data_IF_018873901043
#
_entry.id   IF_018873901043
#
_cell.length_a   1.000
_cell.length_b   1.000
_cell.length_c   1.000
_cell.angle_alpha   90.00
_cell.angle_beta   90.00
_cell.angle_gamma   90.00
#
_symmetry.space_group_name_H-M   'P 1'
#
loop_
_entity.id
_entity.type
_entity.pdbx_description
1 polymer ?
#
# COMPACT_ATOMS: atom_id res chain seq x y z
N UNK A 1 19.66 -5.78 -6.88
CA UNK A 1 17.88 -6.46 -7.31
C UNK A 1 17.30 -5.89 -6.37
N UNK A 2 16.32 -4.62 -6.38
CA UNK A 2 16.30 -4.49 -5.26
C UNK A 2 14.29 -4.83 -5.39
N UNK A 3 14.05 -5.39 -6.84
CA UNK A 3 12.29 -5.72 -6.37
C UNK A 3 12.64 -7.16 -5.97
N UNK A 4 13.53 -8.13 -5.61
CA UNK A 4 13.51 -9.83 -5.76
C UNK A 4 12.64 -9.81 -4.17
N UNK A 5 12.56 -9.63 -3.57
CA UNK A 5 11.82 -9.80 -2.04
C UNK A 5 10.67 -8.87 -2.19
N UNK A 6 10.09 -8.25 -3.19
CA UNK A 6 8.71 -7.57 -2.99
C UNK A 6 7.40 -8.64 -3.02
N UNK A 7 6.47 -7.90 -2.27
CA UNK A 7 5.51 -8.41 -1.64
C UNK A 7 4.50 -8.45 -2.88
N UNK A 8 4.06 -9.51 -3.75
CA UNK A 8 3.32 -9.72 -5.30
C UNK A 8 1.78 -10.06 -4.35
N UNK A 9 1.70 -10.71 -3.58
CA UNK A 9 0.13 -11.59 -3.26
C UNK A 9 -0.23 -10.57 -1.67
N UNK A 10 -1.42 -10.17 -2.16
CA UNK A 10 -2.33 -9.38 -1.08
C UNK A 10 -3.41 -10.19 -1.18
N UNK A 11 -3.56 -10.25 0.41
CA UNK A 11 -5.00 -10.32 0.46
C UNK A 11 -5.80 -9.42 0.38
N UNK A 12 -7.58 -9.67 0.30
CA UNK A 12 -8.60 -8.65 0.26
C UNK A 12 -8.64 -7.87 1.65
N UNK A 13 -8.28 -8.90 2.58
CA UNK A 13 -8.69 -7.98 4.05
C UNK A 13 -7.07 -7.27 4.43
N UNK A 14 -6.22 -7.02 3.75
CA UNK A 14 -4.91 -6.45 3.83
C UNK A 14 -5.05 -5.30 2.73
N UNK A 15 -5.96 -5.93 1.48
CA UNK A 15 -5.84 -4.49 0.52
C UNK A 15 -7.44 -3.84 1.16
N UNK A 16 -8.15 -4.00 1.85
CA UNK A 16 -9.07 -2.94 2.34
C UNK A 16 -8.53 -2.30 3.47
N UNK A 17 -7.52 -2.61 4.10
CA UNK A 17 -7.00 -2.02 5.72
C UNK A 17 -6.16 -1.22 4.96
N UNK A 18 -4.96 -1.59 3.77
CA UNK A 18 -4.41 -0.19 3.25
C UNK A 18 -5.08 1.05 2.31
N UNK A 19 -6.57 0.68 1.75
CA UNK A 19 -7.87 1.63 1.78
C UNK A 19 -7.73 2.53 2.55
N UNK A 20 -8.42 1.66 3.41
CA UNK A 20 -9.04 2.89 4.61
C UNK A 20 -7.72 3.26 5.22
N UNK A 21 -6.60 3.03 5.56
CA UNK A 21 -5.63 4.26 5.87
C UNK A 21 -5.36 5.11 4.91
N UNK A 22 -4.92 4.41 4.05
CA UNK A 22 -5.05 5.99 2.83
C UNK A 22 -6.00 6.86 2.78
N UNK A 23 -7.10 6.45 2.69
CA UNK A 23 -7.99 7.93 2.84
C UNK A 23 -8.17 8.61 4.25
N UNK A 24 -7.72 7.64 5.17
CA UNK A 24 -7.49 8.91 6.54
C UNK A 24 -5.61 9.58 5.97
N UNK A 25 -5.35 10.10 4.61
CA UNK A 25 -4.37 10.71 4.41
C UNK A 25 -3.06 10.34 5.37
N UNK A 26 -2.91 8.92 5.30
CA UNK A 26 -1.56 8.43 6.06
C UNK A 26 -0.68 8.52 4.32
N UNK A 27 0.59 8.16 4.76
CA UNK A 27 1.47 8.46 3.73
C UNK A 27 1.89 6.72 3.54
N UNK A 28 1.86 6.50 2.75
CA UNK A 28 2.76 5.29 2.51
C UNK A 28 3.75 4.39 3.42
N UNK A 29 4.68 5.70 3.68
CA UNK A 29 5.63 5.11 5.04
C UNK A 29 4.90 5.18 5.89
N UNK A 30 3.48 5.64 6.62
CA UNK A 30 2.95 5.23 7.80
C UNK A 30 2.21 4.00 7.93
N UNK A 31 2.23 4.26 6.87
CA UNK A 31 1.19 2.76 6.52
C UNK A 31 1.57 1.67 6.25
N UNK A 32 3.68 1.52 6.38
CA UNK A 32 4.23 0.33 6.01
C UNK A 32 4.31 0.07 7.75
N UNK A 33 4.45 1.13 8.47
CA UNK A 33 5.03 0.83 9.77
C UNK A 33 3.56 0.63 10.67
N UNK A 34 2.33 1.19 9.93
CA UNK A 34 0.77 0.70 10.79
C UNK A 34 0.54 -1.15 10.71
N UNK A 35 0.70 -1.62 8.77
CA UNK A 35 0.64 -2.20 8.85
C UNK A 35 1.59 -3.59 8.65
N UNK A 36 2.81 -3.27 9.45
CA UNK A 36 4.26 -4.32 9.89
C UNK A 36 4.93 -4.85 8.47
N UNK A 37 4.74 -3.68 7.43
CA UNK A 37 5.32 -4.02 5.87
C UNK A 37 6.28 -3.33 5.24
N UNK A 38 6.95 -4.24 4.10
CA UNK A 38 8.58 -3.31 3.91
C UNK A 38 7.29 -1.69 3.45
N UNK A 39 8.37 -0.99 3.10
CA UNK A 39 8.09 0.41 2.66
C UNK A 39 7.78 0.19 1.26
N UNK A 40 8.79 -0.66 0.55
CA UNK A 40 8.79 -0.73 -0.69
C UNK A 40 7.47 -1.41 -1.09
N UNK A 41 6.82 -2.63 -0.43
CA UNK A 41 5.56 -3.24 -1.04
C UNK A 41 4.71 -2.53 -0.44
N UNK A 42 4.16 -1.95 0.07
CA UNK A 42 3.50 -0.41 0.48
C UNK A 42 3.57 0.48 0.02
N UNK A 43 4.40 0.74 -0.88
CA UNK A 43 4.73 1.96 -2.30
C UNK A 43 4.43 1.69 -3.25
N UNK A 44 4.61 0.08 -4.00
CA UNK A 44 3.82 -0.44 -4.77
C UNK A 44 2.17 -0.64 -5.03
N UNK A 45 1.88 -1.01 -3.28
CA UNK A 45 0.64 -1.13 -3.19
C UNK A 45 -0.67 -0.19 -3.93
N UNK A 46 0.58 1.35 -2.66
CA UNK A 46 -0.23 2.66 -3.03
C UNK A 46 -0.31 3.11 -4.27
N UNK A 47 0.66 3.06 -5.33
CA UNK A 47 0.83 3.11 -6.81
C UNK A 47 -0.32 2.61 -7.65
N UNK A 48 -0.73 1.38 -7.10
CA UNK A 48 -1.38 0.17 -7.99
C UNK A 48 -3.10 0.68 -7.76
N UNK A 49 -2.87 0.91 -5.95
CA UNK A 49 -4.05 1.47 -6.10
C UNK A 49 -4.94 2.68 -6.42
N UNK A 50 -4.29 3.35 -6.42
CA UNK A 50 -3.80 5.15 -7.64
C UNK A 50 -4.34 4.65 -9.13
N UNK A 51 -3.43 4.15 -9.57
CA UNK A 51 -3.71 3.41 -11.10
C UNK A 51 -5.31 2.78 -10.69
N UNK A 52 -5.55 2.00 -10.50
CA UNK A 52 -6.87 1.63 -10.38
C UNK A 52 -8.08 2.21 -10.32
N UNK A 53 -7.76 3.63 -9.53
CA UNK A 53 -8.71 4.51 -8.60
C UNK A 53 -9.25 3.70 -7.59
N UNK A 54 -8.64 2.84 -6.92
CA UNK A 54 -9.33 2.49 -5.86
C UNK A 54 -8.96 3.42 -4.35
N UNK A 55 -7.91 4.31 -4.27
CA UNK A 55 -7.99 5.56 -3.71
C UNK A 55 -7.43 6.96 -4.74
N UNK A 56 -7.59 8.05 -4.52
CA UNK A 56 -7.13 9.26 -4.63
C UNK A 56 -6.13 9.80 -4.51
N UNK A 57 -5.33 10.53 -5.25
CA UNK A 57 -4.53 11.90 -4.81
C UNK A 57 -5.24 12.95 -4.22
N UNK A 58 -5.10 13.41 -3.06
CA UNK A 58 -5.51 14.85 -3.00
C UNK A 58 -4.79 15.86 -3.57
#
# INVERSE_FOLDING_TARGET
MILEDAKWIWSEEEIERAISLFSLGLSPSRVAEVMEEKYIDIGMLYLHLLETGKIKME
#
